data_IF_571737759857
#
_entry.id   IF_571737759857
#
_cell.length_a   1.000
_cell.length_b   1.000
_cell.length_c   1.000
_cell.angle_alpha   90.00
_cell.angle_beta   90.00
_cell.angle_gamma   90.00
#
_symmetry.space_group_name_H-M   'P 1'
#
loop_
_entity.id
_entity.type
_entity.pdbx_description
1 polymer ?
#
# COMPACT_ATOMS: atom_id res chain seq x y z
N UNK A 1 -34.18 -1.91 -3.21
CA UNK A 1 -33.03 -1.26 -3.49
C UNK A 1 -31.92 -2.11 -3.48
N UNK A 2 -31.30 -1.43 -4.92
CA UNK A 2 -30.09 -2.20 -5.00
C UNK A 2 -28.73 -2.31 -3.94
N UNK A 3 -28.11 -3.25 -3.38
CA UNK A 3 -27.46 -2.68 -2.85
C UNK A 3 -26.09 -2.74 -4.08
N UNK A 4 -25.90 -1.76 -4.55
CA UNK A 4 -24.45 -1.36 -5.24
C UNK A 4 -23.16 -1.44 -4.21
N UNK A 5 -22.79 -2.50 -3.91
CA UNK A 5 -21.43 -2.20 -2.93
C UNK A 5 -20.77 -0.54 -3.60
N UNK A 6 -20.86 0.28 -2.60
CA UNK A 6 -19.76 1.69 -3.18
C UNK A 6 -18.48 0.93 -3.28
N UNK A 7 -18.01 1.03 -4.46
CA UNK A 7 -16.75 0.80 -4.64
C UNK A 7 -15.87 2.29 -4.12
N UNK A 8 -15.40 1.77 -3.29
CA UNK A 8 -14.20 3.00 -2.67
C UNK A 8 -12.96 3.04 -3.21
N UNK A 9 -11.97 3.79 -3.69
CA UNK A 9 -11.42 4.04 -4.22
C UNK A 9 -10.31 5.14 -3.47
N UNK A 10 -9.21 4.90 -3.35
CA UNK A 10 -7.99 5.38 -2.74
C UNK A 10 -6.81 5.68 -3.49
N UNK A 11 -6.36 6.82 -3.98
CA UNK A 11 -5.59 7.45 -4.79
C UNK A 11 -4.70 8.04 -4.21
N UNK A 12 -3.28 7.05 -4.59
CA UNK A 12 -1.81 8.10 -3.90
C UNK A 12 -0.56 8.79 -4.80
N UNK A 13 -0.42 9.69 -4.16
CA UNK A 13 0.78 10.50 -4.63
C UNK A 13 2.13 11.05 -4.46
N UNK A 14 2.61 10.90 -4.91
CA UNK A 14 4.26 11.32 -4.30
C UNK A 14 4.57 12.49 -4.10
N UNK A 15 4.30 13.70 -5.36
CA UNK A 15 4.50 15.22 -5.01
C UNK A 15 2.73 15.71 -4.22
N UNK A 16 3.29 16.63 -3.50
CA UNK A 16 1.91 17.29 -3.05
C UNK A 16 1.08 18.22 -3.76
N UNK A 17 -0.22 18.70 -4.38
CA UNK A 17 -1.05 18.62 -4.36
C UNK A 17 -1.51 18.55 -5.97
N UNK A 18 -0.51 17.30 -6.57
CA UNK A 18 -0.58 16.56 -8.02
C UNK A 18 -2.30 16.12 -7.94
N UNK A 19 -2.35 15.32 -6.80
CA UNK A 19 -3.85 14.76 -5.99
C UNK A 19 -5.02 15.65 -7.00
N UNK A 20 -4.65 16.83 -6.07
CA UNK A 20 -6.18 18.08 -6.98
C UNK A 20 -5.69 17.96 -7.64
N UNK A 21 -5.17 18.14 -8.89
CA UNK A 21 -4.91 18.34 -10.24
C UNK A 21 -5.53 17.23 -10.84
N UNK A 22 -4.95 16.20 -10.42
CA UNK A 22 -5.57 14.88 -11.16
C UNK A 22 -7.20 14.31 -10.99
N UNK A 23 -7.37 14.93 -9.57
CA UNK A 23 -8.51 14.79 -9.13
C UNK A 23 -9.62 16.03 -8.84
N UNK A 24 -9.07 16.94 -10.15
CA UNK A 24 -9.84 17.93 -10.28
C UNK A 24 -11.44 17.61 -10.02
N UNK A 25 -11.91 17.42 -10.64
CA UNK A 25 -13.35 16.91 -11.17
C UNK A 25 -14.33 16.31 -9.60
N UNK A 26 -13.72 15.12 -9.03
CA UNK A 26 -13.86 14.65 -7.85
C UNK A 26 -13.24 15.47 -6.55
N UNK A 27 -13.54 16.77 -6.72
CA UNK A 27 -13.18 17.52 -5.27
C UNK A 27 -13.90 17.34 -3.96
N UNK A 28 -13.29 16.74 -3.04
CA UNK A 28 -13.94 16.37 -1.95
C UNK A 28 -12.90 15.12 -1.01
N UNK A 29 -11.70 14.80 -1.55
CA UNK A 29 -11.18 13.49 -1.16
C UNK A 29 -10.00 14.16 -0.47
N UNK A 30 -9.36 13.60 0.69
CA UNK A 30 -8.10 13.65 1.23
C UNK A 30 -6.90 13.44 0.70
N UNK A 31 -6.14 13.98 0.73
CA UNK A 31 -4.72 13.79 -0.08
C UNK A 31 -3.99 12.68 0.51
N UNK A 32 -3.61 11.19 0.83
CA UNK A 32 -2.64 10.23 0.78
C UNK A 32 -1.61 11.14 -0.32
N UNK A 33 -0.50 11.86 0.47
CA UNK A 33 0.25 12.32 -0.25
C UNK A 33 1.46 11.42 0.65
N UNK A 34 2.59 10.19 -0.24
CA UNK A 34 3.50 9.47 0.65
C UNK A 34 4.57 9.86 0.64
N UNK A 35 5.09 11.29 -0.27
CA UNK A 35 6.44 11.95 0.06
C UNK A 35 7.02 11.04 -0.85
N UNK A 36 7.20 10.10 -1.71
CA UNK A 36 7.98 9.76 -2.13
C UNK A 36 8.97 8.74 -0.97
N UNK A 37 8.89 8.44 0.12
CA UNK A 37 9.30 7.47 0.52
C UNK A 37 8.71 6.62 1.25
N UNK A 38 9.33 5.00 1.84
CA UNK A 38 8.76 4.35 2.02
C UNK A 38 7.60 3.65 3.22
N UNK A 39 7.96 4.53 4.05
CA UNK A 39 7.49 5.03 5.30
C UNK A 39 6.21 5.93 5.12
N UNK A 40 6.05 7.05 4.41
CA UNK A 40 5.03 7.61 3.85
C UNK A 40 4.25 6.67 3.18
N UNK A 41 4.05 5.35 2.59
CA UNK A 41 3.73 5.00 1.70
C UNK A 41 2.63 3.74 2.82
N UNK A 42 3.86 3.20 3.74
CA UNK A 42 2.97 2.49 4.88
C UNK A 42 2.05 3.10 5.84
N UNK A 43 2.18 4.62 6.03
CA UNK A 43 1.46 5.03 6.41
C UNK A 43 0.46 5.33 5.94
N UNK A 44 0.28 5.71 4.35
CA UNK A 44 -0.62 6.10 4.15
C UNK A 44 -1.96 5.13 3.62
N UNK A 45 -0.96 3.37 3.32
CA UNK A 45 -1.86 2.31 3.89
C UNK A 45 -2.01 2.01 4.90
N UNK A 46 -1.82 2.22 6.13
CA UNK A 46 -2.67 1.65 7.05
C UNK A 46 -3.93 2.85 7.46
N UNK A 47 -3.93 4.42 7.61
CA UNK A 47 -4.95 4.66 6.88
C UNK A 47 -6.05 4.26 6.33
N UNK A 48 -5.96 3.65 5.10
CA UNK A 48 -6.81 3.58 4.34
C UNK A 48 -7.43 2.26 4.98
N UNK A 49 -6.75 1.36 6.02
CA UNK A 49 -7.50 0.25 6.97
C UNK A 49 -7.75 0.51 7.77
N UNK A 50 -7.86 2.01 8.73
CA UNK A 50 -8.14 2.27 10.17
C UNK A 50 -9.26 2.23 10.35
N UNK A 51 -11.03 2.18 9.51
CA UNK A 51 -12.19 2.23 10.06
C UNK A 51 -12.42 0.46 9.75
N UNK A 52 -11.38 -0.49 8.96
CA UNK A 52 -12.03 -1.97 9.09
C UNK A 52 -12.34 -2.08 10.37
N UNK A 53 -13.13 -3.34 10.82
CA UNK A 53 -13.42 -4.02 11.63
C UNK A 53 -12.70 -5.07 12.17
N UNK A 54 -11.53 -5.15 11.39
CA UNK A 54 -10.91 -6.53 11.29
C UNK A 54 -9.12 -5.76 10.20
N UNK A 55 -8.53 -5.32 10.35
CA UNK A 55 -7.66 -4.52 9.41
C UNK A 55 -6.38 -5.74 9.25
N UNK A 56 -5.95 -5.92 8.44
CA UNK A 56 -4.52 -6.56 8.56
C UNK A 56 -3.54 -6.58 8.91
N UNK A 57 -3.02 -5.30 9.28
CA UNK A 57 -2.05 -4.81 10.38
C UNK A 57 -2.54 -3.44 10.27
N UNK A 58 -2.64 -2.88 11.57
CA UNK A 58 -2.72 -1.07 12.12
C UNK A 58 -1.69 -0.45 12.37
N UNK A 59 -0.65 -1.30 12.88
CA UNK A 59 0.44 -0.99 12.81
C UNK A 59 1.56 -0.26 11.93
N UNK A 60 1.81 0.67 11.73
CA UNK A 60 2.88 1.12 10.55
C UNK A 60 4.18 0.17 10.86
N UNK A 61 4.81 0.20 11.85
CA UNK A 61 5.73 0.19 12.24
C UNK A 61 6.21 -1.55 12.16
N UNK A 62 4.78 -2.05 12.33
CA UNK A 62 5.12 -3.78 12.01
C UNK A 62 4.87 -4.22 10.67
N UNK A 63 4.36 -3.23 9.54
CA UNK A 63 3.86 -3.25 7.94
C UNK A 63 5.22 -2.47 7.47
N UNK A 64 6.32 -1.68 8.30
CA UNK A 64 8.03 -1.31 8.14
C UNK A 64 8.43 -2.59 8.20
N UNK A 65 8.23 -3.43 9.00
CA UNK A 65 9.13 -4.91 9.25
C UNK A 65 8.95 -5.51 8.15
N UNK A 66 7.60 -5.69 7.32
CA UNK A 66 6.87 -6.55 6.78
C UNK A 66 8.26 -6.19 5.21
N UNK A 67 7.69 -4.56 5.24
CA UNK A 67 8.27 -4.22 4.14
C UNK A 67 9.74 -4.30 4.43
N UNK A 68 10.82 -4.47 5.31
CA UNK A 68 11.99 -4.85 5.13
C UNK A 68 12.56 -6.21 5.04
N UNK A 69 11.65 -7.11 5.36
CA UNK A 69 12.16 -8.37 5.15
C UNK A 69 11.47 -8.56 3.35
N UNK A 70 10.50 -8.14 3.08
CA UNK A 70 10.64 -8.20 1.47
C UNK A 70 11.32 -7.52 0.55
N UNK A 71 12.23 -6.48 1.21
CA UNK A 71 12.94 -5.60 0.25
C UNK A 71 14.35 -6.62 0.28
N UNK A 72 14.40 -7.38 1.53
CA UNK A 72 15.76 -7.97 1.79
C UNK A 72 15.57 -9.37 0.54
N UNK A 73 14.18 -10.18 1.05
CA UNK A 73 14.24 -11.54 -0.17
C UNK A 73 13.76 -10.42 -1.70
N UNK A 74 13.53 -9.38 -2.22
CA UNK A 74 13.69 -9.02 -3.44
C UNK A 74 15.14 -8.90 -4.30
N UNK A 75 16.02 -8.03 -3.04
CA UNK A 75 17.24 -7.78 -3.09
C UNK A 75 18.35 -9.52 -3.75
N UNK A 76 17.65 -10.17 -2.95
CA UNK A 76 18.10 -11.33 -3.00
C UNK A 76 18.08 -12.61 -3.96
N UNK A 77 16.50 -12.52 -4.13
CA UNK A 77 15.48 -13.23 -5.25
C UNK A 77 14.97 -12.58 -6.43
N UNK A 78 14.99 -11.81 -6.83
CA UNK A 78 14.11 -11.20 -7.47
C UNK A 78 15.06 -10.46 -8.92
N UNK A 79 14.65 -10.37 -10.30
CA UNK A 79 15.23 -9.52 -11.07
C UNK A 79 15.07 -8.21 -10.43
N UNK A 80 15.74 -6.86 -11.16
CA UNK A 80 15.71 -5.44 -11.35
C UNK A 80 14.39 -5.00 -11.31
N UNK A 81 13.68 -5.80 -12.15
CA UNK A 81 12.39 -5.25 -12.43
C UNK A 81 11.57 -5.85 -11.61
N UNK A 82 10.72 -5.58 -10.87
CA UNK A 82 9.95 -6.03 -9.92
C UNK A 82 7.95 -6.43 -10.37
N UNK A 83 8.08 -5.21 -10.94
CA UNK A 83 6.91 -5.15 -11.65
C UNK A 83 5.90 -6.00 -12.78
N UNK A 84 7.04 -7.17 -13.02
CA UNK A 84 6.06 -8.20 -13.48
C UNK A 84 5.11 -8.93 -12.93
N UNK A 85 4.04 -9.48 -13.57
CA UNK A 85 3.02 -10.42 -12.66
C UNK A 85 3.59 -11.58 -11.45
N UNK A 86 5.20 -12.31 -12.26
CA UNK A 86 5.50 -12.84 -11.97
C UNK A 86 6.24 -12.82 -10.29
N UNK A 87 7.03 -11.77 -10.41
CA UNK A 87 7.53 -11.22 -9.74
C UNK A 87 6.78 -10.79 -8.47
N UNK A 88 5.69 -10.05 -8.72
CA UNK A 88 4.73 -9.63 -7.56
C UNK A 88 4.25 -10.71 -7.03
N UNK A 89 3.70 -11.78 -7.80
CA UNK A 89 3.68 -13.20 -6.93
C UNK A 89 4.40 -13.87 -5.94
N UNK A 90 5.80 -13.82 -6.08
CA UNK A 90 6.53 -14.41 -5.57
C UNK A 90 6.80 -13.04 -3.95
N UNK A 91 6.46 -11.47 -4.59
CA UNK A 91 6.80 -10.82 -3.48
C UNK A 91 5.35 -11.48 -2.25
N UNK A 92 4.37 -11.77 -3.03
CA UNK A 92 3.04 -11.80 -1.94
C UNK A 92 3.43 -13.76 -1.26
N UNK A 93 4.12 -14.57 -1.64
CA UNK A 93 4.32 -15.58 -0.95
C UNK A 93 5.45 -15.23 -0.03
N UNK A 94 6.41 -14.41 -0.46
CA UNK A 94 7.36 -13.66 0.67
C UNK A 94 6.41 -12.92 1.86
N UNK A 95 5.87 -12.28 1.75
CA UNK A 95 4.77 -11.47 2.69
C UNK A 95 4.12 -12.17 3.50
N UNK A 96 3.30 -13.06 2.53
CA UNK A 96 2.72 -14.30 3.84
C UNK A 96 3.63 -14.77 4.33
N UNK A 97 4.26 -15.59 4.27
CA UNK A 97 5.39 -16.59 5.11
C UNK A 97 5.75 -15.44 6.16
N UNK A 98 6.61 -13.85 5.96
CA UNK A 98 6.79 -12.78 6.89
C UNK A 98 5.79 -12.71 7.72
N UNK A 99 4.58 -12.86 7.75
CA UNK A 99 3.90 -12.37 8.36
C UNK A 99 3.24 -13.95 9.61
N UNK A 100 3.47 -14.60 8.76
CA UNK A 100 3.30 -16.57 9.82
C UNK A 100 4.61 -16.54 10.29
N UNK A 101 5.50 -16.06 10.74
CA UNK A 101 6.62 -15.94 11.51
C UNK A 101 7.24 -15.51 12.85
N UNK A 102 5.97 -14.08 12.48
CA UNK A 102 6.14 -13.29 13.75
C UNK A 102 4.63 -13.08 14.24
#
# INVERSE_FOLDING_TARGET
MSLQQKHEWAAFECVPYRLTRSLSDLNGYDQYTHRGMPAGAVEAVADLFHDLPSPPKRDPDELMEVYRLIQRFRRAKLPRDVFTARSFAKLVVAAREAVQVG
#
